data_IF_948409791679
#
_entry.id   IF_948409791679
#
_cell.length_a   1.000
_cell.length_b   1.000
_cell.length_c   1.000
_cell.angle_alpha   90.00
_cell.angle_beta   90.00
_cell.angle_gamma   90.00
#
_symmetry.space_group_name_H-M   'P 1'
#
loop_
_entity.id
_entity.type
_entity.pdbx_description
1 polymer ?
#
# COMPACT_ATOMS: atom_id res chain seq x y z
N UNK A 1 -22.91 55.05 41.32
CA UNK A 1 -24.30 54.40 41.43
C UNK A 1 -23.94 53.27 40.79
N UNK A 2 -24.00 51.84 41.31
CA UNK A 2 -23.46 50.59 40.69
C UNK A 2 -24.68 50.12 40.31
N UNK A 3 -24.59 49.17 39.22
CA UNK A 3 -25.93 47.84 39.32
C UNK A 3 -24.30 47.22 37.79
N UNK A 4 -24.05 45.79 38.20
CA UNK A 4 -24.34 44.29 38.08
C UNK A 4 -24.62 43.87 37.27
N UNK A 5 -23.90 43.26 36.31
CA UNK A 5 -23.59 41.63 36.30
C UNK A 5 -24.76 40.97 35.35
N UNK A 6 -24.50 40.23 34.06
CA UNK A 6 -24.60 38.95 33.96
C UNK A 6 -24.52 38.53 32.52
N UNK A 7 -23.96 37.12 32.72
CA UNK A 7 -23.78 36.42 30.80
C UNK A 7 -25.58 35.42 31.29
N UNK A 8 -25.32 35.43 29.59
CA UNK A 8 -25.91 34.09 29.67
C UNK A 8 -25.85 33.88 27.57
N UNK A 9 -25.23 32.69 27.51
CA UNK A 9 -25.31 31.54 26.73
C UNK A 9 -26.35 31.24 26.56
N UNK A 10 -26.66 30.68 25.00
CA UNK A 10 -27.72 30.70 24.47
C UNK A 10 -27.05 29.33 24.01
N UNK A 11 -27.70 27.88 24.31
CA UNK A 11 -27.23 26.82 23.61
C UNK A 11 -28.38 26.68 22.56
N UNK A 12 -28.40 26.34 21.93
CA UNK A 12 -29.20 25.20 20.99
C UNK A 12 -30.63 25.28 20.84
N UNK A 13 -31.52 25.31 19.62
CA UNK A 13 -32.21 24.57 18.95
C UNK A 13 -31.92 24.09 17.45
N UNK A 14 -31.36 23.36 17.46
CA UNK A 14 -32.55 22.09 16.63
C UNK A 14 -32.65 22.27 15.23
N UNK A 15 -31.88 20.86 14.39
CA UNK A 15 -32.19 20.37 13.59
C UNK A 15 -31.16 19.50 13.34
N UNK A 16 -32.28 18.35 13.94
CA UNK A 16 -31.95 17.17 13.89
C UNK A 16 -32.13 16.67 12.22
N UNK A 17 -31.36 16.00 11.26
CA UNK A 17 -30.95 15.03 11.10
C UNK A 17 -30.81 13.85 11.05
N UNK A 18 -31.45 12.75 12.01
CA UNK A 18 -30.84 11.54 11.92
C UNK A 18 -31.25 10.74 10.88
N UNK A 19 -30.53 10.51 10.27
CA UNK A 19 -30.76 9.53 9.20
C UNK A 19 -30.14 8.09 9.31
N UNK A 20 -30.26 7.14 10.38
CA UNK A 20 -29.71 5.86 10.00
C UNK A 20 -29.62 4.95 8.80
N UNK A 21 -28.29 5.27 8.46
CA UNK A 21 -28.06 3.47 7.59
C UNK A 21 -26.95 2.92 8.44
N UNK A 22 -27.70 1.87 8.43
CA UNK A 22 -26.47 0.81 9.56
C UNK A 22 -25.51 0.69 8.00
N UNK A 23 -24.56 0.55 7.64
CA UNK A 23 -23.45 -0.11 7.68
C UNK A 23 -22.35 -0.33 8.45
N UNK A 24 -22.30 -1.90 8.58
CA UNK A 24 -20.92 -2.19 10.11
C UNK A 24 -19.84 -1.98 9.64
N UNK A 25 -19.40 -0.91 9.26
CA UNK A 25 -18.36 -0.79 8.70
C UNK A 25 -17.36 -0.45 9.95
N UNK A 26 -16.67 -1.52 10.41
CA UNK A 26 -15.67 -1.49 11.68
C UNK A 26 -14.75 -0.57 11.01
N UNK A 27 -15.06 0.79 11.43
CA UNK A 27 -13.55 1.83 11.20
C UNK A 27 -12.41 1.33 11.62
N UNK A 28 -11.76 0.40 11.43
CA UNK A 28 -10.02 0.01 11.19
C UNK A 28 -9.40 1.35 11.12
N UNK A 29 -9.00 2.08 12.04
CA UNK A 29 -8.03 2.82 11.94
C UNK A 29 -6.81 2.20 11.41
N UNK A 30 -5.93 2.33 10.50
CA UNK A 30 -5.00 1.97 9.66
C UNK A 30 -3.99 2.28 10.63
N UNK A 31 -3.88 1.41 12.06
CA UNK A 31 -2.82 1.05 12.35
C UNK A 31 -1.10 0.98 11.94
N UNK A 32 -0.74 1.29 11.97
CA UNK A 32 0.89 1.86 11.22
C UNK A 32 1.38 0.26 11.01
N UNK A 33 1.29 -0.53 9.66
CA UNK A 33 1.75 -2.01 9.77
C UNK A 33 3.24 -2.17 9.98
N UNK A 34 2.82 -2.43 10.86
CA UNK A 34 4.49 -3.43 11.75
C UNK A 34 5.03 -4.67 10.27
N UNK A 35 6.14 -4.46 10.10
CA UNK A 35 6.45 -5.58 9.52
C UNK A 35 6.07 -7.08 10.52
N UNK A 36 6.14 -7.25 11.69
CA UNK A 36 5.58 -8.20 12.35
C UNK A 36 4.36 -8.80 12.05
N UNK A 37 3.43 -7.82 11.37
CA UNK A 37 2.27 -8.18 11.28
C UNK A 37 2.10 -8.89 9.82
N UNK A 38 2.75 -8.36 9.28
CA UNK A 38 2.73 -9.39 7.91
C UNK A 38 2.62 -10.79 8.05
N UNK A 39 1.83 -11.48 7.64
CA UNK A 39 2.12 -13.31 8.15
C UNK A 39 3.27 -13.52 7.03
N UNK A 40 4.17 -13.96 7.41
CA UNK A 40 5.26 -14.77 6.87
C UNK A 40 5.05 -15.02 5.27
N UNK A 41 5.37 -13.98 4.86
CA UNK A 41 5.27 -13.78 3.37
C UNK A 41 6.44 -15.45 2.83
N UNK A 42 6.74 -16.32 3.39
CA UNK A 42 7.41 -17.30 3.23
C UNK A 42 6.22 -18.77 2.84
N UNK A 43 5.16 -18.57 3.77
CA UNK A 43 3.92 -19.38 4.10
C UNK A 43 3.39 -19.67 2.20
N UNK A 44 3.32 -17.94 1.82
CA UNK A 44 2.97 -17.42 0.24
C UNK A 44 3.82 -18.05 -0.95
N UNK A 45 3.51 -19.11 -0.91
CA UNK A 45 4.17 -19.63 -2.87
C UNK A 45 2.97 -19.17 -3.70
N UNK A 46 4.37 -17.98 -4.39
CA UNK A 46 3.72 -17.35 -5.17
C UNK A 46 3.46 -18.47 -6.55
N UNK A 47 2.23 -17.93 -6.89
CA UNK A 47 2.18 -19.29 -8.61
C UNK A 47 3.54 -19.22 -9.36
N UNK A 48 3.33 -19.45 -10.39
CA UNK A 48 4.46 -19.74 -11.31
C UNK A 48 4.46 -18.84 -12.75
N UNK A 49 3.35 -18.15 -12.68
CA UNK A 49 2.92 -17.67 -13.53
C UNK A 49 1.98 -16.41 -12.65
N UNK A 50 2.35 -15.24 -13.20
CA UNK A 50 1.62 -13.91 -12.59
C UNK A 50 1.24 -13.51 -14.08
N UNK A 51 -0.41 -13.56 -14.35
CA UNK A 51 -1.19 -12.89 -15.19
C UNK A 51 -1.36 -11.46 -14.61
N UNK A 52 -0.74 -10.48 -15.16
CA UNK A 52 -0.87 -8.93 -15.50
C UNK A 52 -1.61 -8.80 -16.29
N UNK A 53 -2.99 -8.08 -16.50
CA UNK A 53 -3.36 -8.14 -17.58
C UNK A 53 -2.77 -7.10 -18.40
N UNK A 54 -2.45 -6.92 -19.39
CA UNK A 54 -1.57 -5.93 -20.50
C UNK A 54 -2.59 -5.38 -21.21
N UNK A 55 -2.80 -3.62 -21.88
CA UNK A 55 -3.75 -3.18 -22.02
C UNK A 55 -5.21 -2.78 -21.44
N UNK A 56 -5.33 -2.82 -19.98
CA UNK A 56 -6.51 -2.33 -19.78
C UNK A 56 -6.49 -0.75 -19.70
N UNK A 57 -7.77 -0.31 -20.31
CA UNK A 57 -8.40 0.73 -20.26
C UNK A 57 -9.45 1.50 -19.49
N UNK A 58 -8.30 2.09 -19.09
CA UNK A 58 -9.31 2.82 -17.31
C UNK A 58 -10.20 3.55 -18.10
N UNK A 59 -11.33 3.60 -17.36
CA UNK A 59 -12.69 5.13 -17.14
C UNK A 59 -11.52 5.96 -17.02
N UNK A 60 -11.75 7.17 -17.38
CA UNK A 60 -11.75 8.50 -16.68
C UNK A 60 -12.08 8.62 -16.13
N UNK A 61 -11.22 8.76 -14.79
CA UNK A 61 -11.55 9.53 -13.45
C UNK A 61 -12.91 10.69 -13.91
N UNK A 62 -12.52 11.45 -14.71
CA UNK A 62 -13.74 12.27 -15.55
C UNK A 62 -14.86 12.19 -15.84
N UNK A 63 -15.22 10.90 -16.19
CA UNK A 63 -16.16 10.04 -16.96
C UNK A 63 -16.83 9.28 -15.48
N UNK A 64 -16.35 9.27 -14.24
CA UNK A 64 -17.28 8.47 -12.86
C UNK A 64 -18.10 9.71 -12.69
N UNK A 65 -19.23 9.11 -12.40
CA UNK A 65 -20.85 9.74 -12.30
C UNK A 65 -21.33 9.43 -10.91
N UNK A 66 -20.39 8.28 -10.44
CA UNK A 66 -21.18 7.81 -9.19
C UNK A 66 -20.08 7.28 -8.25
N UNK A 67 -20.26 7.10 -6.85
CA UNK A 67 -19.10 6.53 -6.51
C UNK A 67 -18.94 5.10 -6.10
N UNK A 68 -19.75 3.87 -6.84
CA UNK A 68 -19.86 2.72 -7.69
C UNK A 68 -18.86 3.36 -8.26
N UNK A 69 -19.02 3.59 -9.50
CA UNK A 69 -17.71 3.70 -11.12
C UNK A 69 -16.48 4.12 -10.41
N UNK A 70 -16.15 4.57 -9.16
CA UNK A 70 -14.79 5.25 -8.75
C UNK A 70 -14.79 3.88 -7.95
N UNK A 71 -15.50 3.22 -7.71
CA UNK A 71 -14.91 1.90 -5.99
C UNK A 71 -14.10 1.13 -7.68
N UNK A 72 -15.30 1.07 -8.33
CA UNK A 72 -14.93 -0.69 -9.46
C UNK A 72 -13.22 0.25 -10.15
N UNK A 73 -13.67 1.02 -10.23
CA UNK A 73 -12.10 1.85 -10.79
C UNK A 73 -11.08 1.45 -10.31
N UNK A 74 -10.80 1.97 -9.20
CA UNK A 74 -9.81 1.36 -8.06
C UNK A 74 -9.46 0.05 -7.49
N UNK A 75 -10.92 -1.01 -7.53
CA UNK A 75 -10.92 -2.30 -7.23
C UNK A 75 -9.99 -2.95 -8.34
N UNK A 76 -9.82 -2.38 -9.50
CA UNK A 76 -9.50 -3.04 -10.82
C UNK A 76 -8.20 -2.22 -11.10
N UNK A 77 -7.60 -1.32 -10.37
CA UNK A 77 -6.23 -0.79 -10.16
C UNK A 77 -5.44 -1.46 -9.22
N UNK A 78 -6.08 -1.72 -8.26
CA UNK A 78 -5.84 -2.69 -7.27
C UNK A 78 -4.99 -3.57 -7.09
N UNK A 79 -6.08 -4.11 -7.68
CA UNK A 79 -5.99 -5.80 -8.37
C UNK A 79 -4.77 -5.96 -9.21
N UNK A 80 -4.56 -5.35 -10.22
CA UNK A 80 -3.18 -5.06 -11.34
C UNK A 80 -1.99 -4.37 -10.33
N UNK A 81 -1.96 -3.48 -9.33
CA UNK A 81 -1.04 -3.16 -8.63
C UNK A 81 -0.47 -4.87 -7.78
N UNK A 82 -1.43 -5.32 -7.00
CA UNK A 82 -0.80 -6.40 -6.35
C UNK A 82 -0.27 -7.65 -7.24
N UNK A 83 -0.79 -7.61 -8.60
CA UNK A 83 -0.16 -8.55 -9.43
C UNK A 83 1.17 -8.22 -9.79
N UNK A 84 1.37 -7.18 -10.28
CA UNK A 84 2.67 -6.47 -10.65
C UNK A 84 3.78 -6.07 -9.58
N UNK A 85 3.06 -6.52 -8.40
CA UNK A 85 3.93 -6.53 -6.96
C UNK A 85 4.58 -8.04 -6.67
N UNK A 86 3.05 -9.07 -6.63
CA UNK A 86 3.63 -10.18 -6.96
C UNK A 86 5.06 -10.74 -7.94
N UNK A 87 4.49 -10.41 -9.64
CA UNK A 87 5.43 -10.16 -10.49
C UNK A 87 6.57 -9.72 -10.15
N UNK A 88 6.91 -8.47 -9.69
CA UNK A 88 8.41 -7.96 -8.78
C UNK A 88 8.66 -9.32 -8.08
N UNK A 89 7.95 -9.46 -6.80
CA UNK A 89 8.74 -10.69 -5.72
C UNK A 89 9.42 -12.08 -6.46
N UNK A 90 8.99 -12.26 -7.71
CA UNK A 90 9.16 -13.13 -8.62
C UNK A 90 10.79 -13.28 -8.92
N UNK A 91 10.81 -11.84 -9.34
CA UNK A 91 12.17 -11.60 -9.87
C UNK A 91 13.21 -11.38 -8.64
N UNK A 92 12.74 -11.43 -7.40
CA UNK A 92 13.44 -11.34 -6.12
C UNK A 92 13.67 -12.57 -6.08
N UNK A 93 13.02 -13.63 -5.92
CA UNK A 93 13.09 -15.53 -6.09
C UNK A 93 14.15 -15.66 -7.10
N UNK A 94 14.01 -14.81 -8.81
CA UNK A 94 14.74 -15.42 -9.36
C UNK A 94 16.39 -14.88 -8.77
N UNK A 95 16.56 -13.74 -8.45
CA UNK A 95 17.67 -12.89 -7.37
C UNK A 95 18.05 -14.00 -6.10
N UNK A 96 17.54 -14.44 -5.87
CA UNK A 96 18.01 -15.70 -4.22
C UNK A 96 18.67 -16.97 -5.08
N UNK A 97 17.90 -17.39 -6.34
CA UNK A 97 18.84 -18.74 -6.98
C UNK A 97 20.01 -18.10 -7.59
N UNK A 98 19.89 -16.79 -8.28
CA UNK A 98 21.28 -16.56 -8.92
C UNK A 98 22.36 -16.36 -7.66
N UNK A 99 21.90 -15.64 -6.33
CA UNK A 99 23.17 -15.51 -5.53
C UNK A 99 23.85 -16.43 -4.64
N UNK A 100 25.34 -15.99 -5.14
CA UNK A 100 26.05 -17.77 -4.53
C UNK A 100 25.69 -17.70 -2.45
N UNK A 101 26.23 -16.23 -2.08
CA UNK A 101 26.76 -16.16 -0.71
C UNK A 101 24.90 -14.94 0.23
N UNK A 102 24.73 -15.84 1.03
CA UNK A 102 24.02 -15.05 1.97
C UNK A 102 24.49 -13.25 2.42
N UNK A 103 25.60 -13.26 2.28
CA UNK A 103 25.96 -11.56 2.69
C UNK A 103 25.64 -10.38 2.00
N UNK A 104 24.97 -11.22 0.45
CA UNK A 104 24.35 -10.21 -0.59
C UNK A 104 23.24 -10.42 -0.68
N UNK A 105 22.48 -10.69 0.39
CA UNK A 105 21.07 -10.65 0.51
C UNK A 105 20.24 -9.01 0.90
N UNK A 106 21.39 -7.97 1.57
CA UNK A 106 21.18 -6.59 1.46
C UNK A 106 21.71 -6.15 0.93
N UNK A 107 21.45 -5.18 -0.16
CA UNK A 107 22.66 -4.16 -1.09
C UNK A 107 21.77 -2.73 -1.09
N UNK A 108 22.72 -1.88 -0.13
CA UNK A 108 22.36 -0.79 0.43
C UNK A 108 21.99 0.19 -0.71
N UNK A 109 23.66 0.20 -1.87
CA UNK A 109 23.25 1.21 -2.47
C UNK A 109 21.86 0.65 -3.30
N UNK A 110 21.59 -0.58 -3.59
CA UNK A 110 20.42 -1.25 -4.76
C UNK A 110 18.93 -0.26 -4.16
N UNK A 111 19.30 -0.54 -2.72
CA UNK A 111 17.86 -0.01 -2.10
C UNK A 111 17.43 1.26 -2.75
N UNK A 112 18.49 2.02 -2.09
CA UNK A 112 18.79 3.98 -1.94
C UNK A 112 18.42 4.16 -3.98
N UNK A 113 19.23 3.29 -4.71
CA UNK A 113 18.88 3.25 -5.93
C UNK A 113 17.09 3.10 -6.97
N UNK A 114 17.06 2.18 -5.94
CA UNK A 114 15.10 1.88 -5.97
C UNK A 114 14.30 2.83 -5.43
N UNK A 115 14.60 3.43 -4.43
CA UNK A 115 14.12 4.71 -4.07
C UNK A 115 13.85 5.86 -4.36
N UNK A 116 15.47 6.19 -5.35
CA UNK A 116 15.77 7.59 -5.71
C UNK A 116 14.76 7.43 -6.70
N UNK A 117 14.99 6.34 -7.73
CA UNK A 117 13.71 5.96 -9.08
C UNK A 117 12.37 6.19 -8.59
N UNK A 118 11.97 5.33 -8.04
CA UNK A 118 10.72 5.77 -7.59
C UNK A 118 9.87 7.10 -7.34
N UNK A 119 10.71 8.02 -6.55
CA UNK A 119 10.61 8.82 -6.62
C UNK A 119 10.61 10.07 -7.59
N UNK A 120 11.27 9.48 -8.67
CA UNK A 120 11.76 10.36 -9.99
C UNK A 120 10.86 9.50 -10.31
N UNK A 121 10.27 8.31 -11.05
CA UNK A 121 8.61 8.24 -11.49
C UNK A 121 7.45 8.86 -10.78
N UNK A 122 7.52 9.19 -9.54
CA UNK A 122 6.26 9.69 -8.71
C UNK A 122 6.19 11.70 -9.26
N UNK A 123 7.27 12.05 -9.22
CA UNK A 123 7.56 13.32 -9.60
C UNK A 123 6.77 13.73 -11.26
N UNK A 124 7.02 12.48 -11.95
CA UNK A 124 6.46 12.90 -13.18
C UNK A 124 4.99 12.59 -13.33
N UNK A 125 4.48 12.23 -12.63
CA UNK A 125 3.22 12.05 -12.56
C UNK A 125 2.30 12.62 -11.14
N UNK A 126 2.84 13.54 -10.85
CA UNK A 126 2.19 14.25 -9.91
C UNK A 126 1.95 13.54 -8.82
N UNK A 127 2.54 12.08 -8.37
CA UNK A 127 2.22 11.77 -7.20
C UNK A 127 3.60 11.97 -5.90
N UNK A 128 3.21 12.72 -4.53
CA UNK A 128 3.54 12.61 -3.71
C UNK A 128 5.16 11.88 -3.10
N UNK A 129 5.75 12.20 -3.34
CA UNK A 129 7.10 11.62 -3.28
C UNK A 129 7.44 10.63 -2.26
N UNK A 130 7.37 11.26 -1.01
CA UNK A 130 7.18 10.81 0.24
C UNK A 130 6.08 9.34 0.49
N UNK A 131 4.89 9.94 0.40
CA UNK A 131 4.20 8.58 0.34
C UNK A 131 4.78 7.43 -0.78
N UNK A 132 5.33 8.07 -1.60
CA UNK A 132 5.66 6.54 -3.19
C UNK A 132 7.30 5.62 -2.23
N UNK A 133 8.18 6.63 -1.35
CA UNK A 133 9.45 6.87 -0.58
C UNK A 133 8.74 5.43 -0.22
N UNK A 134 7.77 6.18 1.24
CA UNK A 134 7.34 5.08 2.47
C UNK A 134 6.52 3.49 1.42
N UNK A 135 5.43 3.43 0.97
CA UNK A 135 5.08 2.68 -0.32
C UNK A 135 6.42 1.65 -0.02
N UNK A 136 7.32 2.16 -1.07
CA UNK A 136 8.51 1.49 -1.69
C UNK A 136 9.30 1.21 -0.68
N UNK A 137 9.78 1.36 0.60
CA UNK A 137 10.73 1.19 1.67
C UNK A 137 9.74 -0.04 2.54
N UNK A 138 8.64 -0.40 2.38
CA UNK A 138 8.27 -1.35 2.87
C UNK A 138 8.65 -2.71 1.97
N UNK A 139 8.07 -2.36 1.05
CA UNK A 139 8.08 -3.15 -0.33
C UNK A 139 9.34 -3.86 -0.61
N UNK A 140 10.76 -3.12 -0.22
CA UNK A 140 12.29 -3.58 -0.82
C UNK A 140 12.48 -4.55 0.46
N UNK A 141 11.71 -3.77 2.09
CA UNK A 141 12.09 -4.91 3.15
C UNK A 141 11.26 -5.61 3.11
N UNK A 142 10.60 -5.86 2.88
CA UNK A 142 9.82 -7.78 2.40
C UNK A 142 9.78 -8.30 1.84
N UNK A 143 10.29 -7.78 0.40
CA UNK A 143 11.26 -8.39 -0.32
C UNK A 143 12.61 -8.94 -0.09
N UNK A 144 13.39 -7.90 0.87
CA UNK A 144 14.72 -8.96 1.72
C UNK A 144 14.15 -10.03 2.11
N UNK A 145 13.28 -9.53 3.31
CA UNK A 145 12.80 -10.63 3.79
C UNK A 145 12.04 -12.40 3.58
N UNK A 146 11.34 -12.15 1.83
CA UNK A 146 11.33 -13.16 1.22
C UNK A 146 12.66 -13.43 0.60
N UNK A 147 13.23 -13.25 -0.01
CA UNK A 147 14.80 -13.47 -0.65
C UNK A 147 15.48 -14.12 0.48
N UNK A 148 15.81 -13.64 1.46
CA UNK A 148 16.38 -14.58 3.12
C UNK A 148 15.95 -15.64 2.91
N UNK A 149 14.61 -16.02 3.33
CA UNK A 149 14.03 -17.72 3.51
C UNK A 149 13.97 -18.08 1.95
N UNK A 150 13.96 -17.70 1.26
CA UNK A 150 13.82 -18.62 -0.27
C UNK A 150 15.17 -18.74 -0.70
N UNK A 151 16.08 -18.00 -0.28
CA UNK A 151 17.85 -18.43 -0.53
C UNK A 151 18.05 -19.49 0.42
N UNK A 152 17.20 -19.72 2.04
CA UNK A 152 17.20 -20.73 2.79
C UNK A 152 16.68 -22.02 2.34
N UNK A 153 15.70 -21.95 1.97
CA UNK A 153 15.10 -23.02 1.43
C UNK A 153 15.63 -24.02 0.73
N UNK A 154 16.10 -22.73 -0.52
CA UNK A 154 16.86 -23.50 -1.68
C UNK A 154 17.81 -24.39 -1.36
N UNK A 155 18.30 -24.15 -0.25
CA UNK A 155 19.68 -25.03 0.04
C UNK A 155 19.59 -25.71 1.65
N UNK A 156 18.12 -26.07 1.66
CA UNK A 156 17.43 -27.06 2.76
C UNK A 156 18.11 -26.79 4.03
N UNK A 157 18.25 -25.17 4.44
CA UNK A 157 18.45 -24.52 5.97
C UNK A 157 17.22 -23.71 6.54
#
# INVERSE_FOLDING_TARGET
MAIQTSKTENLLSDNNINTTETTNGKHVKATKLTLDDIPDAATLRLPSEIIVPSNVEYPSPSAATTMAHVRTAIDDLDRQIVALLGKRMRYIEAAARIKPNRDQVRDQWRVDDVISKVKAEARKVDFPEELAEEVYAHLVEGSIQHEDKRWANNRGI
#
